data_IF_024912461572
#
_entry.id   IF_024912461572
#
_cell.length_a   1.000
_cell.length_b   1.000
_cell.length_c   1.000
_cell.angle_alpha   90.00
_cell.angle_beta   90.00
_cell.angle_gamma   90.00
#
_symmetry.space_group_name_H-M   'P 1'
#
loop_
_entity.id
_entity.type
_entity.pdbx_description
1 polymer ?
#
# COMPACT_ATOMS: atom_id res chain seq x y z
N UNK A 1 10.76 -4.82 4.34
CA UNK A 1 10.21 -5.38 5.59
C UNK A 1 10.69 -6.34 6.02
N UNK A 2 10.79 -6.20 7.52
CA UNK A 2 10.54 -7.65 8.57
C UNK A 2 9.71 -8.61 9.06
N UNK A 3 9.73 -9.59 8.75
CA UNK A 3 8.33 -11.03 9.57
C UNK A 3 9.13 -10.97 10.69
N UNK A 4 7.65 -11.02 11.28
CA UNK A 4 7.21 -10.81 12.93
C UNK A 4 6.53 -12.77 13.11
N UNK A 5 6.23 -13.01 12.06
CA UNK A 5 5.12 -14.10 12.89
C UNK A 5 4.87 -14.66 11.59
N UNK A 6 4.16 -15.97 12.28
CA UNK A 6 3.63 -17.07 11.52
C UNK A 6 2.09 -17.12 11.80
N UNK A 7 1.40 -17.30 10.91
CA UNK A 7 -0.07 -17.98 11.64
C UNK A 7 -0.36 -18.80 10.26
N UNK A 8 -0.69 -19.70 10.24
CA UNK A 8 -1.67 -21.06 10.48
C UNK A 8 -3.17 -20.73 10.25
N UNK A 9 -3.60 -20.99 9.30
CA UNK A 9 -5.14 -21.25 9.08
C UNK A 9 -5.78 -22.94 8.59
N UNK A 10 -6.79 -23.11 9.10
CA UNK A 10 -7.58 -24.29 8.81
C UNK A 10 -8.66 -23.83 8.42
N UNK A 11 -9.29 -24.62 6.97
CA UNK A 11 -10.77 -24.50 6.95
C UNK A 11 -11.83 -24.83 7.72
N UNK A 12 -12.91 -24.56 8.17
CA UNK A 12 -13.85 -24.39 9.13
C UNK A 12 -15.09 -24.70 7.73
N UNK A 13 -16.66 -25.22 8.54
CA UNK A 13 -17.67 -24.73 8.03
C UNK A 13 -18.07 -23.59 7.59
N UNK A 14 -17.65 -22.75 8.67
CA UNK A 14 -18.12 -21.38 9.11
C UNK A 14 -16.73 -20.25 7.74
N UNK A 15 -16.16 -20.89 7.39
CA UNK A 15 -14.58 -20.48 6.62
C UNK A 15 -13.38 -20.55 7.26
N UNK A 16 -12.23 -19.69 6.88
CA UNK A 16 -11.02 -19.98 7.51
C UNK A 16 -11.39 -19.64 8.53
N UNK A 17 -10.16 -20.17 9.55
CA UNK A 17 -10.04 -19.57 11.31
C UNK A 17 -8.32 -19.85 11.25
N UNK A 18 -8.14 -19.09 12.09
CA UNK A 18 -6.83 -19.04 12.65
C UNK A 18 -6.76 -19.87 13.15
N UNK A 19 -5.66 -21.23 13.48
CA UNK A 19 -5.77 -21.94 14.42
C UNK A 19 -4.30 -21.97 15.46
N UNK A 20 -2.93 -21.49 14.91
CA UNK A 20 -2.41 -20.48 15.75
C UNK A 20 -1.59 -19.92 15.31
N UNK A 21 -0.56 -19.46 16.20
CA UNK A 21 0.63 -18.17 15.70
C UNK A 21 1.79 -18.21 16.23
N UNK A 22 2.86 -18.57 15.94
CA UNK A 22 4.43 -18.54 16.19
C UNK A 22 5.31 -16.51 15.50
N UNK A 23 5.35 -16.24 16.74
CA UNK A 23 5.90 -14.69 16.74
C UNK A 23 7.70 -14.99 16.90
N UNK A 24 8.07 -14.13 16.69
CA UNK A 24 9.83 -13.78 16.55
C UNK A 24 10.20 -13.49 18.29
N UNK A 25 11.03 -13.40 18.99
CA UNK A 25 11.26 -13.55 20.21
C UNK A 25 11.00 -12.03 20.78
N UNK A 26 10.35 -11.60 22.04
CA UNK A 26 10.11 -10.17 22.82
C UNK A 26 11.15 -9.28 22.22
N UNK A 27 12.26 -9.44 22.31
CA UNK A 27 13.38 -8.72 22.04
C UNK A 27 13.03 -7.89 20.26
N UNK A 28 13.06 -8.95 19.78
CA UNK A 28 13.51 -8.25 17.99
C UNK A 28 12.26 -7.76 17.47
N UNK A 29 11.27 -8.30 18.55
CA UNK A 29 9.88 -7.48 18.33
C UNK A 29 9.70 -5.87 19.00
N UNK A 30 10.46 -5.89 20.12
CA UNK A 30 10.48 -4.52 20.75
C UNK A 30 11.32 -3.17 19.92
N UNK A 31 12.72 -4.07 19.20
CA UNK A 31 13.64 -3.18 18.14
C UNK A 31 12.94 -3.32 17.28
N UNK A 32 11.53 -3.52 16.27
CA UNK A 32 10.68 -3.03 15.60
C UNK A 32 9.83 -2.09 15.60
N UNK A 33 9.20 -1.78 16.97
CA UNK A 33 8.66 -1.20 17.94
C UNK A 33 8.59 -0.74 19.29
N UNK A 34 10.37 -0.16 18.83
CA UNK A 34 10.53 0.22 19.92
C UNK A 34 9.88 1.48 21.13
N UNK A 35 9.03 2.41 20.42
CA UNK A 35 8.61 3.29 21.22
C UNK A 35 7.02 2.81 21.69
N UNK A 36 6.59 2.15 20.88
CA UNK A 36 5.14 1.20 21.02
C UNK A 36 5.07 0.27 22.38
N UNK A 37 6.32 -0.70 22.34
CA UNK A 37 6.90 -1.78 23.29
C UNK A 37 6.88 -1.28 24.99
N UNK A 38 7.39 0.16 25.07
CA UNK A 38 7.33 0.72 26.32
C UNK A 38 6.20 0.93 26.98
N UNK A 39 5.01 1.16 26.35
CA UNK A 39 3.86 0.85 26.83
C UNK A 39 2.76 -0.33 26.90
N UNK A 40 3.56 -1.16 26.30
CA UNK A 40 2.62 -2.48 26.62
C UNK A 40 3.20 -3.71 27.51
N UNK A 41 2.13 -3.92 28.33
CA UNK A 41 2.42 -4.89 29.29
C UNK A 41 3.39 -5.81 29.18
N UNK A 42 4.50 -6.26 30.21
CA UNK A 42 5.26 -7.28 30.01
C UNK A 42 5.13 -8.49 29.54
N UNK A 43 4.77 -9.09 27.82
CA UNK A 43 4.16 -10.13 27.31
C UNK A 43 5.47 -11.44 28.13
N UNK A 44 4.23 -12.53 28.39
CA UNK A 44 5.21 -13.76 28.62
C UNK A 44 5.95 -14.42 27.06
N UNK A 45 6.89 -14.76 27.89
CA UNK A 45 8.03 -15.71 26.91
C UNK A 45 6.79 -16.45 25.93
N UNK A 46 7.70 -16.20 24.91
CA UNK A 46 6.67 -16.75 23.09
C UNK A 46 7.59 -17.94 22.95
N UNK A 47 7.21 -18.85 23.27
CA UNK A 47 8.42 -20.20 22.93
C UNK A 47 8.05 -20.44 21.36
N UNK A 48 8.62 -19.92 20.03
CA UNK A 48 8.14 -20.20 18.72
C UNK A 48 8.56 -21.54 18.27
N UNK A 49 9.06 -22.15 18.87
CA UNK A 49 9.46 -23.86 18.63
C UNK A 49 8.46 -24.78 18.94
N UNK A 50 7.34 -24.40 20.31
CA UNK A 50 6.68 -25.21 20.38
C UNK A 50 5.07 -24.79 19.52
N UNK A 51 5.44 -23.68 19.28
CA UNK A 51 3.99 -23.00 18.31
C UNK A 51 4.16 -23.52 16.90
N UNK A 52 5.36 -23.77 16.47
CA UNK A 52 5.88 -24.19 15.54
C UNK A 52 4.77 -26.16 15.34
N UNK A 53 5.59 -26.59 16.31
CA UNK A 53 5.17 -27.79 16.19
C UNK A 53 3.81 -27.76 16.22
N UNK A 54 2.60 -27.04 17.40
CA UNK A 54 1.66 -27.01 17.54
C UNK A 54 0.57 -26.58 15.92
N UNK A 55 1.47 -26.11 15.01
CA UNK A 55 1.09 -25.74 13.81
C UNK A 55 1.69 -27.01 12.86
N UNK A 56 2.55 -27.63 12.67
CA UNK A 56 3.10 -28.84 12.06
C UNK A 56 1.92 -30.18 12.08
N UNK A 57 1.11 -30.27 13.64
CA UNK A 57 0.33 -30.96 13.80
C UNK A 57 -0.81 -30.69 13.38
N UNK A 58 -1.52 -29.66 13.01
CA UNK A 58 -2.70 -28.79 12.93
C UNK A 58 -2.75 -29.21 11.18
N UNK A 59 -4.46 -29.67 10.87
CA UNK A 59 -4.57 -29.99 9.30
C UNK A 59 -4.73 -28.27 8.50
N UNK A 60 -3.74 -27.63 8.40
CA UNK A 60 -3.49 -26.16 7.65
C UNK A 60 -4.04 -26.41 5.87
N UNK A 61 -4.61 -25.43 5.90
CA UNK A 61 -5.01 -25.09 4.67
C UNK A 61 -4.56 -23.49 3.87
N UNK A 62 -4.02 -22.95 4.97
CA UNK A 62 -3.27 -21.70 4.23
C UNK A 62 -1.92 -21.24 5.76
N UNK A 63 -0.68 -21.10 4.81
CA UNK A 63 0.10 -20.42 5.80
C UNK A 63 0.06 -19.40 5.16
N UNK A 64 0.71 -18.19 6.29
CA UNK A 64 0.65 -16.80 5.86
C UNK A 64 1.38 -16.15 7.09
N UNK A 65 3.07 -15.63 7.01
CA UNK A 65 3.60 -14.54 7.49
C UNK A 65 3.24 -13.33 7.67
N UNK A 66 3.48 -13.01 8.88
CA UNK A 66 3.14 -11.45 9.25
C UNK A 66 4.07 -10.98 9.24
N UNK A 67 4.01 -9.14 8.39
CA UNK A 67 5.64 -8.77 8.16
C UNK A 67 4.80 -7.19 8.86
N UNK A 68 5.68 -6.68 9.13
CA UNK A 68 6.00 -5.12 10.00
C UNK A 68 6.63 -4.29 8.18
N UNK A 69 6.50 -3.48 8.25
CA UNK A 69 6.58 -2.01 7.63
C UNK A 69 7.99 -1.45 8.46
N UNK A 70 8.89 -1.07 7.71
CA UNK A 70 10.09 -0.45 8.52
C UNK A 70 10.31 1.35 7.83
N UNK A 71 9.01 2.21 8.98
CA UNK A 71 8.66 3.56 8.21
C UNK A 71 9.85 4.57 8.63
N UNK A 72 11.13 3.88 9.93
CA UNK A 72 11.80 4.32 10.76
C UNK A 72 12.92 4.62 9.58
N UNK A 73 13.15 4.27 8.28
CA UNK A 73 14.55 3.69 8.00
C UNK A 73 14.34 5.28 6.51
N UNK A 74 12.67 5.07 6.51
CA UNK A 74 12.31 6.27 5.62
C UNK A 74 12.18 7.88 6.15
N UNK A 75 13.33 8.34 5.47
CA UNK A 75 13.26 10.05 6.23
C UNK A 75 11.99 10.58 5.66
N UNK A 76 11.48 10.49 4.78
CA UNK A 76 10.08 11.45 4.03
C UNK A 76 9.11 11.12 4.80
N UNK A 77 8.89 10.04 5.72
CA UNK A 77 7.30 9.38 6.07
C UNK A 77 7.56 10.33 7.49
N UNK A 78 6.58 10.77 8.30
CA UNK A 78 6.53 11.73 9.41
C UNK A 78 6.26 10.38 10.50
N UNK A 79 5.22 9.12 10.30
CA UNK A 79 4.78 8.89 11.23
C UNK A 79 5.82 7.36 10.97
N UNK A 80 6.09 7.19 12.03
CA UNK A 80 7.65 5.98 12.17
C UNK A 80 7.04 4.76 13.15
N UNK A 81 5.90 4.59 13.02
CA UNK A 81 4.96 3.46 13.45
C UNK A 81 5.00 2.66 12.46
N UNK A 82 5.49 1.12 12.68
CA UNK A 82 5.44 0.24 11.29
C UNK A 82 3.38 0.05 11.33
N UNK A 83 3.51 -0.25 10.43
CA UNK A 83 1.94 -1.56 9.40
C UNK A 83 2.76 -2.56 9.58
N UNK A 84 1.56 -3.35 10.04
CA UNK A 84 1.63 -4.91 10.43
C UNK A 84 0.69 -5.58 9.14
N UNK A 85 1.13 -6.32 8.78
CA UNK A 85 -0.59 -7.29 8.02
C UNK A 85 -0.06 -8.60 7.43
N UNK A 86 -0.55 -9.33 7.35
CA UNK A 86 -0.20 -11.11 6.55
C UNK A 86 0.12 -10.63 5.47
N UNK A 87 0.52 -11.79 4.99
CA UNK A 87 0.79 -12.32 3.25
C UNK A 87 1.17 -13.83 3.59
N UNK A 88 -0.07 -14.17 2.36
CA UNK A 88 -0.14 -15.42 2.19
C UNK A 88 1.67 -15.67 1.15
N UNK A 89 1.56 -17.16 1.60
CA UNK A 89 2.45 -17.96 1.56
C UNK A 89 1.99 -18.63 0.31
N UNK A 90 2.65 -19.30 -1.20
CA UNK A 90 1.81 -19.59 -2.00
C UNK A 90 3.06 -20.72 -2.47
N UNK A 91 2.75 -21.64 -3.57
CA UNK A 91 3.28 -22.26 -3.44
C UNK A 91 4.31 -23.72 -2.87
N UNK A 92 4.66 -24.87 -3.02
CA UNK A 92 4.81 -25.93 -2.36
C UNK A 92 3.72 -26.83 -1.69
N UNK A 93 4.34 -27.94 -0.61
CA UNK A 93 3.14 -27.92 0.28
C UNK A 93 3.11 -26.94 1.49
N UNK A 94 2.23 -27.53 2.29
CA UNK A 94 1.95 -26.73 3.94
C UNK A 94 3.09 -27.38 4.24
N UNK A 95 4.07 -28.43 4.47
CA UNK A 95 5.04 -28.35 5.15
C UNK A 95 6.28 -27.64 4.86
N UNK A 96 6.24 -27.74 3.88
CA UNK A 96 7.42 -26.90 3.06
C UNK A 96 7.00 -25.23 3.08
N UNK A 97 5.89 -24.95 3.29
CA UNK A 97 5.72 -23.33 3.15
C UNK A 97 5.95 -22.97 5.29
N UNK A 98 5.92 -24.47 5.68
CA UNK A 98 6.36 -23.61 7.11
C UNK A 98 7.26 -24.16 7.41
N UNK A 99 8.16 -24.77 6.82
CA UNK A 99 9.91 -24.98 7.04
C UNK A 99 10.56 -23.17 6.26
N UNK A 100 9.66 -22.81 5.20
CA UNK A 100 10.61 -21.97 4.51
C UNK A 100 9.92 -20.70 5.52
N UNK A 101 8.61 -20.57 6.44
CA UNK A 101 8.23 -19.33 7.08
C UNK A 101 8.99 -19.41 8.38
N UNK A 102 9.51 -20.56 8.49
CA UNK A 102 10.59 -20.88 9.81
C UNK A 102 11.89 -20.10 9.56
N UNK A 103 12.20 -20.67 8.81
CA UNK A 103 13.36 -19.91 8.49
C UNK A 103 13.62 -18.91 8.20
N UNK A 104 13.09 -18.45 7.92
CA UNK A 104 12.55 -16.64 7.47
C UNK A 104 12.03 -15.36 8.46
N UNK A 105 11.82 -16.43 9.30
CA UNK A 105 11.30 -15.54 10.93
C UNK A 105 12.24 -14.89 11.74
N UNK A 106 11.78 -13.60 11.73
CA UNK A 106 13.20 -12.34 11.72
C UNK A 106 14.07 -11.64 11.07
N UNK A 107 14.00 -12.64 10.00
CA UNK A 107 14.78 -11.97 8.74
C UNK A 107 13.79 -10.92 8.26
N UNK A 108 14.51 -9.76 7.24
CA UNK A 108 14.17 -8.80 6.69
C UNK A 108 14.24 -9.28 4.84
N UNK A 109 13.24 -8.70 4.36
CA UNK A 109 13.38 -8.92 2.82
C UNK A 109 12.81 -7.33 2.12
N UNK A 110 13.45 -7.41 1.20
CA UNK A 110 13.73 -5.81 0.04
C UNK A 110 12.00 -6.44 -1.16
N UNK A 111 11.81 -5.42 -1.87
CA UNK A 111 10.68 -5.51 -2.97
C UNK A 111 11.62 -6.95 -4.19
N UNK A 112 12.81 -6.05 -4.24
CA UNK A 112 13.45 -7.11 -5.31
C UNK A 112 13.83 -8.34 -4.63
N UNK A 113 13.54 -8.97 -3.96
CA UNK A 113 13.51 -10.70 -3.61
C UNK A 113 11.93 -10.86 -4.37
N UNK A 114 10.54 -10.12 -4.45
CA UNK A 114 9.64 -11.05 -4.79
C UNK A 114 9.21 -10.88 -5.73
N UNK A 115 9.71 -9.58 -6.36
CA UNK A 115 9.31 -8.74 -7.87
C UNK A 115 10.14 -8.53 -8.63
N UNK A 116 9.87 -9.15 -10.03
CA UNK A 116 11.47 -8.48 -11.25
C UNK A 116 10.93 -7.42 -12.04
N UNK A 117 12.17 -6.87 -12.58
CA UNK A 117 11.86 -5.61 -13.35
C UNK A 117 11.13 -6.06 -14.71
N UNK A 118 10.61 -5.61 -15.36
CA UNK A 118 9.64 -5.77 -16.23
C UNK A 118 8.29 -6.07 -15.94
N UNK A 119 8.21 -6.89 -14.78
CA UNK A 119 6.84 -7.94 -14.57
C UNK A 119 5.98 -6.91 -14.30
N UNK A 120 4.32 -7.06 -14.27
CA UNK A 120 3.60 -6.82 -14.15
C UNK A 120 2.94 -7.29 -12.70
N UNK A 121 2.48 -6.51 -12.07
CA UNK A 121 1.77 -6.19 -10.10
C UNK A 121 0.48 -5.24 -10.39
N UNK A 122 -0.24 -5.62 -9.22
CA UNK A 122 -1.46 -5.44 -9.11
C UNK A 122 -0.92 -4.26 -8.15
N UNK A 123 -1.48 -2.88 -7.89
CA UNK A 123 -1.22 -2.14 -6.50
C UNK A 123 -2.61 -1.58 -6.13
N UNK A 124 -2.73 -1.80 -4.42
CA UNK A 124 -3.68 -1.93 -3.80
C UNK A 124 -3.33 -0.61 -2.76
N UNK A 125 -4.22 0.10 -2.72
CA UNK A 125 -4.11 1.29 -1.77
C UNK A 125 -5.47 2.42 -1.24
N UNK A 126 -5.09 3.19 -0.09
CA UNK A 126 -6.02 4.04 -0.24
C UNK A 126 -6.28 5.25 -0.59
N UNK A 127 -7.26 5.76 -1.56
CA UNK A 127 -6.95 7.03 -2.14
C UNK A 127 -7.30 8.21 -1.33
N UNK A 128 -6.90 9.46 -2.16
CA UNK A 128 -7.01 11.00 -0.87
C UNK A 128 -8.36 10.97 -0.45
N UNK A 129 -8.56 11.33 0.32
CA UNK A 129 -9.65 11.79 1.10
C UNK A 129 -9.97 13.43 0.72
N UNK A 130 -11.48 13.20 0.70
CA UNK A 130 -11.92 14.73 -0.05
C UNK A 130 -13.24 15.39 1.09
N UNK A 131 -13.67 13.96 2.21
CA UNK A 131 -14.62 13.95 3.25
C UNK A 131 -15.44 14.34 2.26
N UNK A 132 -16.83 14.76 2.72
CA UNK A 132 -18.23 14.72 2.48
C UNK A 132 -18.42 15.61 1.86
N UNK A 133 -19.05 15.06 0.23
CA UNK A 133 -18.64 15.65 -1.73
C UNK A 133 -20.24 16.05 -1.36
N UNK A 134 -20.76 17.18 -2.21
CA UNK A 134 -22.28 16.88 -2.92
C UNK A 134 -21.47 16.38 -4.57
N UNK A 135 -23.05 16.03 -5.02
CA UNK A 135 -22.82 15.33 -6.36
C UNK A 135 -21.87 15.71 -7.29
N UNK A 136 -21.82 17.25 -7.31
CA UNK A 136 -20.97 17.31 -8.82
C UNK A 136 -19.60 17.16 -8.63
N UNK A 137 -19.11 17.35 -7.33
CA UNK A 137 -17.71 17.01 -7.02
C UNK A 137 -17.44 15.62 -6.51
N UNK A 138 -18.40 14.61 -6.87
CA UNK A 138 -18.33 13.52 -6.30
C UNK A 138 -18.56 12.26 -7.36
N UNK A 139 -19.48 12.85 -8.45
CA UNK A 139 -19.89 12.27 -9.32
C UNK A 139 -19.92 13.09 -10.90
N UNK A 140 -19.03 14.27 -10.62
CA UNK A 140 -18.84 14.97 -12.17
C UNK A 140 -20.01 15.58 -12.33
N UNK A 141 -21.17 15.33 -11.84
CA UNK A 141 -21.79 16.21 -12.39
C UNK A 141 -21.96 17.38 -12.70
N UNK A 142 -22.67 17.48 -13.58
CA UNK A 142 -22.94 19.05 -14.86
C UNK A 142 -23.71 20.09 -13.64
N UNK A 143 -22.66 21.41 -13.61
CA UNK A 143 -23.82 22.61 -12.42
C UNK A 143 -24.63 22.78 -13.77
N UNK A 144 -25.64 23.18 -13.55
CA UNK A 144 -26.73 23.95 -13.67
C UNK A 144 -26.54 25.19 -13.77
N UNK A 145 -27.37 26.13 -14.58
CA UNK A 145 -27.05 27.04 -15.40
C UNK A 145 -27.23 28.25 -14.65
N UNK A 146 -26.89 29.14 -14.27
CA UNK A 146 -26.51 30.32 -13.85
C UNK A 146 -28.13 30.87 -13.35
N UNK A 147 -28.85 30.61 -14.40
CA UNK A 147 -30.02 31.70 -14.52
C UNK A 147 -31.04 30.75 -13.60
N UNK A 148 -30.42 29.56 -13.03
CA UNK A 148 -31.27 28.62 -12.10
C UNK A 148 -30.68 29.31 -10.72
N UNK A 149 -32.46 29.59 -9.67
CA UNK A 149 -32.06 31.19 -8.84
C UNK A 149 -31.91 29.88 -7.81
N UNK A 150 -30.96 29.75 -6.54
CA UNK A 150 -31.10 28.88 -5.05
C UNK A 150 -30.25 27.72 -5.37
N UNK A 151 -30.29 26.92 -6.30
CA UNK A 151 -29.81 25.38 -6.50
C UNK A 151 -29.21 24.93 -7.59
N UNK A 152 -27.88 25.54 -8.14
CA UNK A 152 -26.92 25.12 -8.95
C UNK A 152 -25.97 24.02 -8.98
N UNK A 153 -26.29 23.62 -7.26
CA UNK A 153 -25.58 22.20 -7.64
C UNK A 153 -26.11 20.68 -6.82
N UNK A 154 -27.43 21.11 -6.94
CA UNK A 154 -27.93 20.42 -6.58
C UNK A 154 -28.12 19.41 -8.29
N UNK A 155 -28.71 17.99 -7.73
CA UNK A 155 -29.34 17.28 -8.71
C UNK A 155 -30.58 18.05 -8.87
N UNK A 156 -31.28 17.31 -9.86
CA UNK A 156 -32.56 17.74 -10.34
C UNK A 156 -33.50 16.96 -9.95
N UNK A 157 -33.90 15.92 -10.68
CA UNK A 157 -35.03 15.10 -10.56
C UNK A 157 -34.13 13.70 -9.77
N UNK A 158 -34.74 13.15 -8.76
CA UNK A 158 -34.37 12.04 -8.03
C UNK A 158 -34.95 10.63 -8.54
N UNK A 159 -36.22 10.27 -9.01
CA UNK A 159 -36.31 9.75 -9.69
C UNK A 159 -38.07 9.54 -8.78
N UNK A 160 -39.09 8.42 -9.40
CA UNK A 160 -40.07 8.68 -8.77
C UNK A 160 -40.12 8.13 -7.87
N UNK A 161 -41.48 9.24 -6.60
CA UNK A 161 -41.17 8.48 -5.36
C UNK A 161 -42.27 7.75 -5.05
N UNK A 162 -43.01 7.12 -5.90
CA UNK A 162 -43.97 6.00 -6.02
C UNK A 162 -43.73 4.81 -5.05
N UNK A 163 -42.21 4.35 -5.05
CA UNK A 163 -41.93 3.53 -3.60
C UNK A 163 -41.91 3.95 -2.43
N UNK A 164 -42.43 5.40 -2.33
CA UNK A 164 -41.69 5.74 -0.30
C UNK A 164 -40.42 6.07 -0.61
N UNK A 165 -39.39 5.41 -1.02
CA UNK A 165 -37.45 5.52 -0.86
C UNK A 165 -37.32 6.07 -2.60
N UNK A 166 -35.98 6.55 -2.06
CA UNK A 166 -34.89 7.14 -2.95
C UNK A 166 -34.18 6.12 -3.65
N UNK A 167 -33.83 5.23 -4.92
CA UNK A 167 -33.08 4.11 -5.22
C UNK A 167 -32.13 4.47 -4.59
N UNK A 168 -31.06 3.64 -4.18
CA UNK A 168 -29.37 3.45 -3.72
C UNK A 168 -28.33 3.74 -4.65
N UNK A 169 -29.31 3.53 -5.79
CA UNK A 169 -28.16 3.73 -7.08
C UNK A 169 -28.47 5.38 -7.77
N UNK A 170 -29.11 6.47 -7.21
CA UNK A 170 -29.56 7.95 -7.47
C UNK A 170 -28.20 8.03 -6.49
N UNK A 171 -27.06 8.87 -7.56
CA UNK A 171 -26.38 9.89 -7.00
C UNK A 171 -26.36 10.73 -5.71
N UNK A 172 -26.28 10.90 -5.22
CA UNK A 172 -26.02 11.85 -3.85
C UNK A 172 -24.64 11.97 -3.03
N UNK A 173 -24.79 13.01 -1.96
CA UNK A 173 -23.67 13.22 -1.32
C UNK A 173 -23.30 12.51 -0.71
N UNK A 174 -21.74 12.30 -0.41
CA UNK A 174 -21.24 11.46 0.45
C UNK A 174 -20.13 11.51 0.40
N UNK A 175 -19.16 10.68 1.04
CA UNK A 175 -17.89 10.60 1.33
C UNK A 175 -17.72 10.17 -0.08
N UNK A 176 -16.15 11.06 -0.43
CA UNK A 176 -15.17 11.13 -1.49
C UNK A 176 -13.81 10.62 -1.14
N UNK A 177 -13.32 9.80 -1.60
CA UNK A 177 -11.94 9.33 -1.41
C UNK A 177 -12.12 8.74 -0.42
N UNK A 178 -10.68 8.56 0.36
CA UNK A 178 -10.44 7.32 1.33
C UNK A 178 -10.77 6.35 1.29
N UNK A 179 -11.34 5.30 0.01
CA UNK A 179 -11.55 4.47 -0.47
C UNK A 179 -10.10 3.68 -0.83
N UNK A 180 -10.27 2.01 -0.48
CA UNK A 180 -9.33 1.18 -1.02
C UNK A 180 -9.11 0.92 -2.64
N UNK A 181 -8.73 1.31 -3.26
CA UNK A 181 -8.74 0.69 -4.70
C UNK A 181 -7.58 0.06 -4.82
N UNK A 182 -7.83 -0.89 -6.53
CA UNK A 182 -6.75 -1.79 -7.01
C UNK A 182 -6.58 -1.07 -8.19
N UNK A 183 -5.20 -0.86 -8.11
CA UNK A 183 -4.73 -0.50 -10.00
C UNK A 183 -4.26 -1.60 -10.29
N UNK A 184 -4.41 -2.39 -11.51
CA UNK A 184 -4.47 -3.60 -12.30
C UNK A 184 -3.12 -3.13 -13.18
N UNK A 185 -2.60 -4.50 -13.34
CA UNK A 185 -1.32 -4.44 -14.31
C UNK A 185 -0.49 -3.13 -14.67
N UNK A 186 0.35 -2.75 -13.39
CA UNK A 186 1.27 -1.64 -13.74
C UNK A 186 2.67 -2.45 -13.86
N UNK A 187 3.30 -2.16 -14.62
CA UNK A 187 4.89 -2.81 -15.10
C UNK A 187 5.62 -2.24 -14.34
N UNK A 188 6.33 -3.03 -13.78
CA UNK A 188 7.70 -2.37 -12.61
C UNK A 188 8.77 -2.16 -13.94
N UNK A 189 9.43 -0.79 -13.79
CA UNK A 189 10.33 -0.23 -14.27
C UNK A 189 12.06 -0.50 -14.48
N UNK A 190 12.33 -0.47 -12.92
CA UNK A 190 13.25 -0.48 -12.06
C UNK A 190 13.05 -0.66 -10.65
N UNK A 191 13.43 -1.61 -10.09
CA UNK A 191 14.45 -1.90 -8.82
C UNK A 191 15.61 -1.56 -8.17
N UNK A 192 15.74 -0.64 -7.63
CA UNK A 192 17.10 0.23 -7.18
C UNK A 192 17.43 1.02 -5.94
N UNK A 193 18.64 0.90 -5.95
CA UNK A 193 18.92 1.54 -4.34
C UNK A 193 19.33 3.07 -4.95
N UNK A 194 19.14 4.11 -4.49
CA UNK A 194 19.54 5.52 -4.97
C UNK A 194 21.11 5.91 -4.64
N UNK A 195 21.64 4.75 -4.35
CA UNK A 195 23.18 5.09 -4.23
C UNK A 195 23.98 4.81 -5.40
N UNK A 196 23.19 3.45 -6.12
CA UNK A 196 23.29 2.98 -7.34
C UNK A 196 23.09 4.32 -8.47
N UNK A 197 21.43 4.45 -8.20
CA UNK A 197 21.20 5.00 -9.32
C UNK A 197 20.43 6.16 -8.84
N UNK A 198 20.61 7.42 -8.94
CA UNK A 198 20.18 8.44 -8.29
C UNK A 198 19.15 9.00 -8.93
N UNK A 199 17.14 8.92 -8.37
CA UNK A 199 16.22 9.12 -9.06
C UNK A 199 15.45 10.68 -8.42
N UNK A 200 16.34 10.92 -6.97
CA UNK A 200 16.06 12.44 -6.31
C UNK A 200 15.92 13.64 -7.42
N UNK A 201 14.87 14.16 -7.79
CA UNK A 201 15.17 15.66 -8.87
C UNK A 201 15.90 16.65 -8.09
N UNK A 202 16.29 17.20 -8.55
CA UNK A 202 17.34 18.64 -7.64
C UNK A 202 15.86 19.52 -6.94
N UNK A 203 16.08 19.66 -5.68
CA UNK A 203 14.66 20.32 -4.71
C UNK A 203 14.32 19.59 -3.85
N UNK A 204 14.25 17.65 -4.32
CA UNK A 204 13.49 16.78 -3.78
C UNK A 204 12.28 16.25 -4.38
N UNK A 205 11.47 15.16 -3.95
CA UNK A 205 10.07 14.95 -4.75
C UNK A 205 9.15 16.26 -4.06
N UNK A 206 8.15 16.64 -4.66
CA UNK A 206 7.03 17.47 -4.44
C UNK A 206 5.95 17.00 -3.07
N UNK A 207 5.97 17.52 -2.04
CA UNK A 207 5.23 17.02 -0.66
C UNK A 207 5.86 15.39 -0.09
N UNK A 208 7.12 15.03 -0.45
CA UNK A 208 7.91 13.70 -0.38
C UNK A 208 9.24 13.72 0.22
N UNK A 209 10.23 14.43 -0.57
CA UNK A 209 11.47 15.34 -0.03
C UNK A 209 12.61 14.36 -1.09
N UNK A 210 13.41 13.68 -0.21
CA UNK A 210 14.64 13.21 -1.17
C UNK A 210 14.45 11.36 -0.39
N UNK A 211 14.67 10.64 -1.73
CA UNK A 211 14.67 9.13 -1.45
C UNK A 211 15.98 8.86 -1.17
N UNK A 212 15.97 8.28 -0.01
CA UNK A 212 17.20 7.53 0.75
C UNK A 212 16.96 6.22 0.72
N UNK A 213 16.28 5.35 0.92
CA UNK A 213 15.99 3.78 0.75
C UNK A 213 15.97 3.68 -0.60
N UNK A 214 15.52 2.23 -0.73
CA UNK A 214 15.35 1.46 -2.09
C UNK A 214 13.96 1.69 -2.55
N UNK A 215 14.07 2.00 -4.08
CA UNK A 215 12.40 2.41 -4.71
C UNK A 215 12.56 1.51 -5.60
N UNK A 216 10.83 1.41 -5.79
CA UNK A 216 10.76 1.21 -7.47
C UNK A 216 9.78 2.20 -8.23
N UNK A 217 10.18 1.94 -9.29
CA UNK A 217 10.10 2.64 -10.67
C UNK A 217 8.75 2.06 -11.36
N UNK A 218 7.55 2.53 -11.09
CA UNK A 218 6.39 2.02 -11.53
C UNK A 218 5.71 2.84 -12.86
N UNK A 219 5.43 2.03 -14.21
CA UNK A 219 4.44 3.30 -15.08
C UNK A 219 3.59 3.35 -14.40
N UNK A 220 3.21 4.38 -14.92
CA UNK A 220 1.99 5.17 -14.86
C UNK A 220 1.70 5.88 -13.13
N UNK A 221 0.32 6.18 -13.06
CA UNK A 221 0.14 6.74 -11.50
C UNK A 221 -0.33 5.26 -10.47
N UNK A 222 -0.22 6.08 -9.35
CA UNK A 222 -0.64 5.13 -8.34
C UNK A 222 -1.53 5.55 -7.29
N UNK A 223 -2.31 4.59 -6.24
CA UNK A 223 -3.40 5.48 -5.61
C UNK A 223 -3.22 5.85 -4.43
N UNK A 224 -3.34 7.41 -4.08
CA UNK A 224 -2.87 7.61 -2.43
C UNK A 224 -2.05 8.92 -2.77
N UNK A 225 -1.99 9.54 -1.56
CA UNK A 225 -1.33 10.67 -1.62
C UNK A 225 0.57 10.23 -1.42
N UNK A 226 1.27 11.33 -1.62
CA UNK A 226 2.63 10.33 -1.06
C UNK A 226 2.73 10.62 0.31
N UNK A 227 3.29 9.49 0.57
CA UNK A 227 3.51 8.94 2.15
C UNK A 227 2.86 7.77 2.62
N UNK A 228 2.12 7.65 1.74
CA UNK A 228 1.06 6.45 2.16
C UNK A 228 1.34 4.89 1.81
N UNK A 229 0.77 4.20 2.99
CA UNK A 229 1.18 2.67 2.40
C UNK A 229 0.74 2.13 1.48
N UNK A 230 1.60 1.64 -0.02
CA UNK A 230 1.29 0.74 -1.19
C UNK A 230 1.21 -0.56 -0.65
N UNK A 231 -0.01 -1.64 -1.53
CA UNK A 231 0.93 -2.84 -1.13
C UNK A 231 0.82 -3.16 -2.52
N UNK A 232 2.06 -3.95 -2.77
CA UNK A 232 1.90 -4.92 -4.49
C UNK A 232 1.29 -6.38 -4.15
N UNK A 233 0.90 -6.94 -5.05
CA UNK A 233 0.50 -7.97 -5.26
C UNK A 233 1.11 -8.28 -6.88
N UNK A 234 1.35 -9.90 -7.27
CA UNK A 234 1.31 -10.64 -8.74
C UNK A 234 -0.32 -10.02 -9.22
N UNK A 235 -0.19 -9.88 -10.28
CA UNK A 235 -0.93 -9.70 -11.28
C UNK A 235 -2.07 -10.52 -11.55
N UNK A 236 -3.46 -10.30 -11.23
CA UNK A 236 -4.02 -11.45 -11.30
C UNK A 236 -5.04 -11.42 -12.53
N UNK A 237 -5.15 -10.58 -13.55
CA UNK A 237 -5.61 -9.74 -14.86
C UNK A 237 -4.37 -9.93 -15.43
N UNK A 238 -4.05 -10.78 -16.66
CA UNK A 238 -3.23 -10.74 -17.49
C UNK A 238 -1.97 -11.64 -17.79
N UNK A 239 -1.24 -11.80 -18.72
CA UNK A 239 -0.11 -12.81 -18.77
C UNK A 239 0.86 -12.39 -17.68
N UNK A 240 1.26 -12.77 -16.94
CA UNK A 240 2.41 -12.93 -15.94
C UNK A 240 3.80 -12.86 -16.58
N UNK A 241 3.41 -13.69 -17.52
CA UNK A 241 4.88 -14.10 -18.07
C UNK A 241 5.58 -13.31 -19.13
N UNK A 242 5.40 -12.24 -19.65
CA UNK A 242 5.67 -11.71 -20.77
C UNK A 242 6.53 -10.78 -19.62
N UNK A 243 7.75 -10.62 -19.36
CA UNK A 243 8.30 -9.94 -19.41
C UNK A 243 8.86 -9.62 -20.41
N UNK A 244 8.77 -7.99 -20.44
CA UNK A 244 9.32 -7.31 -21.25
C UNK A 244 10.76 -6.67 -21.22
N UNK A 245 11.53 -7.36 -22.09
CA UNK A 245 12.94 -6.42 -21.87
C UNK A 245 12.94 -4.72 -22.58
N UNK A 246 13.37 -3.91 -21.98
CA UNK A 246 13.14 -2.45 -21.49
C UNK A 246 14.91 -1.97 -21.52
N UNK A 247 15.11 -0.88 -22.07
CA UNK A 247 16.37 0.23 -21.95
C UNK A 247 15.31 1.38 -21.09
N UNK A 248 16.28 1.66 -19.70
CA UNK A 248 15.61 3.65 -19.53
C UNK A 248 16.81 3.92 -20.05
N UNK A 249 16.71 4.68 -21.42
CA UNK A 249 17.83 5.32 -21.75
C UNK A 249 17.60 6.56 -20.57
N UNK A 250 17.04 6.97 -20.11
CA UNK A 250 17.25 8.67 -19.41
C UNK A 250 16.20 8.82 -18.32
N UNK A 251 16.55 9.15 -17.33
CA UNK A 251 15.72 9.75 -15.59
C UNK A 251 15.63 10.91 -15.88
N UNK A 252 15.08 11.80 -15.91
CA UNK A 252 15.09 13.59 -15.31
C UNK A 252 15.23 14.04 -14.03
N UNK A 253 15.88 14.43 -13.48
CA UNK A 253 16.70 14.75 -12.37
C UNK A 253 16.04 16.15 -12.28
N UNK A 254 15.74 17.05 -13.41
CA UNK A 254 15.53 18.29 -13.26
C UNK A 254 14.19 18.98 -12.29
N UNK A 255 14.73 19.87 -11.66
CA UNK A 255 13.95 20.52 -10.76
C UNK A 255 12.71 21.25 -11.11
N UNK A 256 11.25 20.58 -10.65
CA UNK A 256 10.08 20.42 -10.89
C UNK A 256 9.24 21.40 -9.90
N UNK A 257 9.80 22.66 -9.14
CA UNK A 257 9.09 23.11 -8.09
C UNK A 257 7.92 24.14 -8.80
N UNK A 258 6.88 23.93 -8.34
CA UNK A 258 5.70 24.69 -8.33
C UNK A 258 5.88 26.37 -8.24
N UNK A 259 6.92 26.45 -7.41
CA UNK A 259 7.19 28.02 -6.93
C UNK A 259 8.09 28.82 -7.71
N UNK A 260 9.00 27.95 -8.93
CA UNK A 260 9.79 28.42 -9.67
C UNK A 260 9.32 29.53 -10.45
N UNK A 261 7.80 29.46 -10.94
CA UNK A 261 7.48 30.62 -11.64
C UNK A 261 7.48 32.02 -11.35
N UNK A 262 7.52 32.18 -9.68
CA UNK A 262 7.60 33.12 -9.18
C UNK A 262 9.01 33.99 -8.31
N UNK A 263 9.79 32.95 -8.55
CA UNK A 263 11.46 33.32 -8.55
C UNK A 263 12.15 33.94 -9.95
N UNK A 264 11.70 33.30 -10.92
CA UNK A 264 12.09 34.04 -12.28
C UNK A 264 11.84 35.37 -12.43
N UNK A 265 10.87 36.19 -12.55
CA UNK A 265 10.39 37.38 -13.25
C UNK A 265 11.85 37.96 -12.96
N UNK A 266 12.36 38.32 -13.77
CA UNK A 266 13.26 39.22 -13.94
C UNK A 266 12.89 40.74 -13.72
N UNK A 267 13.75 41.18 -12.86
CA UNK A 267 13.77 42.62 -11.91
C UNK A 267 14.52 43.53 -12.93
N UNK A 268 13.96 44.01 -13.69
CA UNK A 268 14.46 45.03 -14.99
C UNK A 268 14.84 46.13 -14.12
N UNK A 269 15.70 45.99 -13.56
CA UNK A 269 16.13 47.34 -12.75
C UNK A 269 15.90 48.13 -14.14
N UNK A 270 14.92 49.49 -14.21
CA UNK A 270 15.65 50.45 -15.09
C UNK A 270 16.83 51.49 -14.30
#
# INVERSE_FOLDING_TARGET
MRILGVRGYQMTPYGKQAVGEAWVAAEQIADAFSDLFKRLPERKEHDADKHFENLENSDLCEVRIIVATQPSQISGVPTKIPDVMEVGLDGGSMSEQLSYAKEKLGEEFSFADCFDEGGLTDIVAVTKGYGWQGVIRRFGGKLQSHKNSKKRRQHGNMGDFGTGYVRKTIRQGGQTGYHQRTEYNKRILRVANPDEHSITPAGGFLHYGEVKSDYILVKGSVPGPSKRLIRFRDATRGSTKTLHDYEITYVSTASKPVSYTHLTLPTTSA
#
